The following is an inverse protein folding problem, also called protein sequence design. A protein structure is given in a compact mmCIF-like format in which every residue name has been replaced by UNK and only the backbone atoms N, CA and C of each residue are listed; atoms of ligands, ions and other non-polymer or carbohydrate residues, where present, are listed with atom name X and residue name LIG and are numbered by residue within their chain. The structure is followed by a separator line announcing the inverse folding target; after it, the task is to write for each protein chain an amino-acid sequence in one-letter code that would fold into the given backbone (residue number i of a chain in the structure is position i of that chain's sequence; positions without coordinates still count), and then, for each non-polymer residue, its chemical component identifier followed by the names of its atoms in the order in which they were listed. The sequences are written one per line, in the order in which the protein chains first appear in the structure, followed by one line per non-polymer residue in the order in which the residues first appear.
data_IF_443518476136
#
_entry.id   IF_443518476136
#
_cell.length_a   1.000
_cell.length_b   1.000
_cell.length_c   1.000
_cell.angle_alpha   90.00
_cell.angle_beta   90.00
_cell.angle_gamma   90.00
#
_symmetry.space_group_name_H-M   'P 1'
#
loop_
_entity.id
_entity.type
_entity.pdbx_description
1 polymer ?
#
# COMPACT_ATOMS: atom_id res chain seq x y z
N UNK A 1 -29.08 -19.88 -4.17
CA UNK A 1 -27.64 -18.98 -4.00
C UNK A 1 -26.59 -20.44 -3.77
N UNK A 2 -26.06 -20.25 -5.01
CA UNK A 2 -24.76 -21.24 -5.41
C UNK A 2 -23.47 -20.97 -4.43
N UNK A 3 -23.19 -21.65 -3.51
CA UNK A 3 -22.07 -21.37 -2.90
C UNK A 3 -20.67 -21.36 -3.25
N UNK A 4 -20.10 -19.67 -3.83
CA UNK A 4 -18.51 -19.38 -4.50
C UNK A 4 -18.07 -20.85 -4.52
N UNK A 5 -17.31 -21.48 -5.82
CA UNK A 5 -16.27 -22.38 -5.26
C UNK A 5 -14.95 -21.86 -5.17
N UNK A 6 -14.51 -22.88 -4.37
CA UNK A 6 -12.58 -22.54 -3.87
C UNK A 6 -11.99 -21.99 -5.46
N UNK A 7 -12.55 -21.79 -6.49
CA UNK A 7 -11.86 -21.85 -7.62
C UNK A 7 -11.89 -20.33 -7.77
N UNK A 8 -12.83 -19.73 -7.43
CA UNK A 8 -12.92 -18.01 -6.98
C UNK A 8 -12.32 -17.50 -5.87
N UNK A 9 -11.77 -17.84 -5.24
CA UNK A 9 -10.80 -17.08 -3.95
C UNK A 9 -9.57 -17.45 -4.52
N UNK A 10 -8.99 -18.36 -5.15
CA UNK A 10 -7.55 -18.81 -5.48
C UNK A 10 -7.05 -17.40 -6.74
N UNK A 11 -8.29 -17.57 -7.78
CA UNK A 11 -8.52 -16.15 -8.66
C UNK A 11 -8.24 -14.62 -8.25
N UNK A 12 -9.09 -14.41 -7.34
CA UNK A 12 -8.88 -13.68 -6.31
C UNK A 12 -7.55 -13.06 -5.93
N UNK A 13 -7.49 -14.15 -5.14
CA UNK A 13 -5.65 -13.54 -4.59
C UNK A 13 -4.63 -13.40 -5.31
N UNK A 14 -4.99 -14.43 -6.31
CA UNK A 14 -3.75 -14.53 -7.71
C UNK A 14 -4.18 -12.84 -8.50
N UNK A 15 -5.03 -12.48 -8.62
CA UNK A 15 -5.35 -11.13 -9.16
C UNK A 15 -4.82 -9.54 -8.26
N UNK A 16 -5.33 -10.21 -6.80
CA UNK A 16 -4.86 -9.12 -5.53
C UNK A 16 -2.97 -8.79 -5.50
N UNK A 17 -2.59 -10.20 -6.10
CA UNK A 17 -0.95 -10.44 -5.58
C UNK A 17 -0.66 -9.67 -6.96
N UNK A 18 -1.16 -9.88 -8.07
CA UNK A 18 -0.42 -9.10 -9.45
C UNK A 18 -0.89 -7.81 -9.35
N UNK A 19 -2.05 -7.46 -8.81
CA UNK A 19 -1.97 -5.82 -8.63
C UNK A 19 -1.00 -5.40 -7.71
N UNK A 20 -1.02 -5.78 -6.60
CA UNK A 20 0.06 -5.44 -5.77
C UNK A 20 1.30 -5.24 -6.01
N UNK A 21 2.39 -6.54 -6.61
CA UNK A 21 3.30 -5.98 -7.75
C UNK A 21 3.29 -4.98 -8.46
N UNK A 22 2.08 -4.93 -9.46
CA UNK A 22 2.65 -3.74 -10.10
C UNK A 22 2.48 -2.27 -9.53
N UNK A 23 1.61 -2.20 -8.77
CA UNK A 23 1.83 -1.29 -7.37
C UNK A 23 2.91 -0.84 -7.31
N UNK A 24 3.61 -1.62 -6.59
CA UNK A 24 4.73 -1.44 -5.66
C UNK A 24 5.73 -1.66 -6.95
N UNK A 25 5.62 -1.97 -7.74
CA UNK A 25 6.84 -1.47 -8.96
C UNK A 25 6.79 -0.05 -9.54
N UNK A 26 5.67 0.28 -9.77
CA UNK A 26 5.30 1.68 -10.26
C UNK A 26 6.62 3.13 -9.61
N UNK A 27 6.67 3.05 -8.19
CA UNK A 27 7.78 3.53 -7.65
C UNK A 27 9.49 3.15 -8.35
N UNK A 28 9.81 2.75 -8.37
CA UNK A 28 11.06 2.11 -9.43
C UNK A 28 11.13 2.50 -10.67
N UNK A 29 10.17 2.51 -11.51
CA UNK A 29 10.08 2.68 -12.64
C UNK A 29 9.97 4.14 -12.65
N UNK A 30 9.54 4.83 -11.94
CA UNK A 30 9.52 6.07 -11.92
C UNK A 30 11.54 6.74 -11.27
N UNK A 31 11.87 5.93 -10.47
CA UNK A 31 13.16 5.84 -10.27
C UNK A 31 13.85 5.85 -11.25
N UNK A 32 13.69 4.99 -12.13
CA UNK A 32 14.58 4.69 -13.67
C UNK A 32 14.41 5.78 -14.01
N UNK A 33 12.96 6.50 -14.23
CA UNK A 33 12.51 7.51 -15.29
C UNK A 33 13.47 9.06 -15.11
N UNK A 34 13.22 9.23 -13.66
CA UNK A 34 14.11 10.14 -13.01
C UNK A 34 15.42 10.57 -13.12
N UNK A 35 16.07 8.88 -13.35
CA UNK A 35 17.49 9.02 -12.96
C UNK A 35 17.89 9.66 -14.77
N UNK A 36 17.26 9.65 -15.61
CA UNK A 36 17.53 10.10 -17.18
C UNK A 36 16.96 11.59 -17.24
N UNK A 37 15.84 11.54 -16.55
CA UNK A 37 14.85 13.07 -16.61
C UNK A 37 15.58 14.18 -15.29
N UNK A 38 15.58 13.57 -14.32
CA UNK A 38 15.90 14.71 -13.28
C UNK A 38 16.78 15.59 -13.58
N UNK A 39 17.08 17.20 -13.15
CA UNK A 39 17.78 18.24 -13.57
C UNK A 39 19.43 17.39 -12.47
N UNK A 40 20.29 17.83 -12.81
CA UNK A 40 21.86 17.34 -11.89
C UNK A 40 21.71 18.24 -10.73
N UNK A 41 21.83 17.18 -9.94
CA UNK A 41 22.12 18.20 -8.56
C UNK A 41 23.32 19.52 -8.26
N UNK A 42 22.55 20.41 -8.19
CA UNK A 42 23.52 21.67 -7.97
C UNK A 42 24.23 21.68 -6.31
N UNK A 43 23.15 20.85 -5.21
CA UNK A 43 23.80 20.71 -4.17
C UNK A 43 23.89 19.30 -3.42
N UNK A 44 24.33 19.15 -2.22
CA UNK A 44 24.70 17.77 -1.71
C UNK A 44 23.57 17.94 -0.79
N UNK A 45 22.35 16.55 -0.53
CA UNK A 45 21.13 16.23 0.08
C UNK A 45 21.74 16.79 1.57
N UNK A 46 21.06 17.86 2.07
CA UNK A 46 21.83 18.06 3.25
C UNK A 46 20.72 17.22 4.28
N UNK A 47 20.83 16.83 5.43
CA UNK A 47 20.41 16.10 6.52
C UNK A 47 19.35 16.28 7.18
N UNK A 48 19.17 17.57 6.84
CA UNK A 48 17.59 18.27 7.36
C UNK A 48 16.69 18.29 6.68
N UNK A 49 16.92 18.11 5.43
CA UNK A 49 16.03 17.58 3.83
C UNK A 49 15.66 16.06 4.10
N UNK A 50 16.83 15.36 3.86
CA UNK A 50 16.48 14.14 4.30
C UNK A 50 15.45 13.74 5.33
N UNK A 51 16.18 14.26 6.28
CA UNK A 51 15.22 14.18 7.70
C UNK A 51 13.86 14.77 7.52
N UNK A 52 13.68 15.56 6.43
CA UNK A 52 12.05 16.10 6.68
C UNK A 52 11.40 14.74 5.59
N UNK A 53 12.28 14.48 4.12
CA UNK A 53 11.89 13.56 3.82
C UNK A 53 11.13 11.62 4.62
N UNK A 54 11.99 11.83 4.94
CA UNK A 54 11.79 10.61 5.73
C UNK A 54 11.01 10.72 6.91
N UNK A 55 10.30 11.47 7.67
CA UNK A 55 9.49 12.40 8.36
C UNK A 55 8.08 12.42 7.46
N UNK A 56 7.99 12.70 6.19
CA UNK A 56 6.82 12.60 5.65
C UNK A 56 6.33 11.03 5.35
N UNK A 57 7.48 10.33 4.99
CA UNK A 57 7.16 8.46 5.04
C UNK A 57 6.51 8.42 6.29
N UNK A 58 7.27 8.94 7.30
CA UNK A 58 7.02 7.77 8.50
C UNK A 58 5.59 8.51 9.20
N UNK A 59 5.11 9.75 8.46
CA UNK A 59 3.90 10.05 8.77
C UNK A 59 2.91 9.39 8.22
N UNK A 60 3.23 9.33 6.52
CA UNK A 60 2.33 8.57 5.59
C UNK A 60 2.49 6.76 5.85
N UNK A 61 3.06 6.47 7.05
CA UNK A 61 3.21 4.53 7.47
C UNK A 61 2.04 4.82 9.20
N UNK A 62 2.16 6.08 9.23
CA UNK A 62 1.39 5.88 10.41
C UNK A 62 -0.49 6.25 10.50
N UNK A 63 -0.66 7.13 8.93
CA UNK A 63 -2.11 6.94 8.83
C UNK A 63 -2.28 5.96 8.15
N UNK A 64 -1.16 5.10 7.12
CA UNK A 64 -2.03 3.76 6.61
C UNK A 64 -2.39 3.02 7.97
N UNK A 65 -1.33 3.01 9.07
CA UNK A 65 -1.46 2.06 10.04
C UNK A 65 -2.75 2.12 10.97
N UNK A 66 -3.02 3.69 11.05
CA UNK A 66 -4.32 4.46 11.62
C UNK A 66 -5.84 4.31 11.16
N UNK A 67 -6.17 4.68 9.78
CA UNK A 67 -6.98 5.17 8.48
C UNK A 67 -7.31 3.60 7.83
N UNK A 68 -5.94 3.10 7.43
CA UNK A 68 -6.04 2.55 6.70
C UNK A 68 -6.66 0.90 6.73
N UNK A 69 -6.85 0.95 7.83
CA UNK A 69 -7.40 -0.16 8.14
C UNK A 69 -8.72 -0.31 8.75
N UNK A 70 -9.14 0.62 8.75
CA UNK A 70 -10.92 0.94 9.33
C UNK A 70 -11.85 0.49 8.32
N UNK A 71 -12.16 -0.70 8.43
CA UNK A 71 -13.07 -1.12 7.68
C UNK A 71 -14.43 -1.29 8.38
N UNK A 72 -15.83 -1.21 7.66
CA UNK A 72 -17.10 -1.50 7.95
C UNK A 72 -17.27 -2.99 8.29
N UNK A 73 -17.77 -3.26 9.58
CA UNK A 73 -18.01 -4.95 9.82
C UNK A 73 -19.22 -5.30 8.64
N UNK A 74 -18.85 -6.66 8.93
CA UNK A 74 -19.92 -7.55 8.23
C UNK A 74 -21.04 -7.21 8.41
N UNK A 75 -22.18 -7.09 7.54
CA UNK A 75 -23.74 -7.20 8.43
C UNK A 75 -24.22 -8.32 8.08
N UNK A 76 -25.53 -8.79 9.17
CA UNK A 76 -26.20 -10.03 8.54
C UNK A 76 -26.70 -10.07 7.25
N UNK A 77 -26.41 -11.06 5.86
CA UNK A 77 -26.42 -11.77 5.07
C UNK A 77 -25.80 -10.86 3.74
N UNK A 78 -24.42 -10.15 4.20
CA UNK A 78 -23.52 -9.77 3.37
C UNK A 78 -22.85 -11.11 3.19
N UNK A 79 -22.27 -11.00 1.53
CA UNK A 79 -21.76 -12.45 1.14
C UNK A 79 -20.25 -11.81 1.18
N UNK A 80 -19.35 -13.20 0.50
CA UNK A 80 -18.06 -12.93 0.29
C UNK A 80 -17.70 -12.14 -0.59
N UNK A 81 -18.02 -11.75 -1.81
CA UNK A 81 -18.25 -10.54 -2.43
C UNK A 81 -17.71 -8.83 -1.71
N UNK A 82 -18.48 -8.95 -0.80
CA UNK A 82 -18.84 -7.73 0.20
C UNK A 82 -17.54 -7.59 0.87
N UNK A 83 -16.87 -8.96 1.80
CA UNK A 83 -16.41 -9.03 2.19
C UNK A 83 -14.01 -8.34 1.59
N UNK A 84 -14.76 -9.33 0.69
CA UNK A 84 -13.18 -9.09 -0.44
C UNK A 84 -13.23 -7.51 -0.89
N UNK A 85 -14.39 -6.80 -1.46
CA UNK A 85 -14.66 -5.49 -1.90
C UNK A 85 -14.55 -4.63 -0.79
N UNK A 86 -14.83 -4.83 0.23
CA UNK A 86 -14.06 -4.07 1.67
C UNK A 86 -12.42 -4.34 1.78
N UNK A 87 -12.30 -5.56 1.77
CA UNK A 87 -10.59 -5.67 1.38
C UNK A 87 -9.33 -4.88 0.79
N UNK A 88 -10.31 -5.05 -0.35
CA UNK A 88 -9.21 -4.38 -1.81
C UNK A 88 -9.33 -3.00 -1.66
N UNK A 89 -10.73 -2.10 -0.89
CA UNK A 89 -11.04 -1.28 -0.86
C UNK A 89 -9.33 -0.46 0.30
N UNK A 90 -9.45 -0.86 1.50
CA UNK A 90 -8.88 -1.15 2.66
C UNK A 90 -7.29 -1.35 1.77
N UNK A 91 -7.16 -2.08 0.77
CA UNK A 91 -5.68 -1.92 0.22
C UNK A 91 -5.18 -0.59 -0.29
N UNK A 92 -6.50 -0.35 -1.09
CA UNK A 92 -5.91 1.33 -2.25
C UNK A 92 -5.79 2.66 -1.04
N UNK A 93 -6.55 2.69 -0.20
CA UNK A 93 -6.36 3.26 0.95
C UNK A 93 -5.18 3.49 1.68
N UNK A 94 -4.44 2.04 1.55
CA UNK A 94 -3.14 2.24 2.81
C UNK A 94 -2.26 2.35 1.71
N UNK A 95 -2.34 1.81 0.58
CA UNK A 95 -0.98 2.33 -1.28
C UNK A 95 -1.03 3.74 -1.11
N UNK A 96 -2.47 4.44 -1.13
CA UNK A 96 -2.32 6.00 -1.40
C UNK A 96 -1.88 6.67 -0.49
N UNK A 97 -2.13 6.21 0.89
CA UNK A 97 -1.89 6.88 1.74
C UNK A 97 -0.30 6.81 2.50
N UNK A 98 0.27 5.87 1.70
CA UNK A 98 2.02 5.50 1.76
C UNK A 98 2.77 5.74 0.50
N UNK A 99 1.61 6.03 -0.75
CA UNK A 99 2.20 6.37 -2.03
C UNK A 99 2.62 7.98 -2.00
N UNK A 100 1.74 9.27 -1.29
CA UNK A 100 1.36 10.10 -1.69
C UNK A 100 2.81 11.02 -1.52
N UNK A 101 3.56 10.28 0.08
CA UNK A 101 4.85 10.66 0.52
C UNK A 101 6.03 10.40 -1.01
N UNK A 102 5.98 9.64 -1.27
CA UNK A 102 6.99 9.34 -2.74
C UNK A 102 6.16 10.15 -3.74
N UNK A 103 5.16 10.24 -4.54
CA UNK A 103 4.45 11.08 -5.22
C UNK A 103 5.49 12.70 -4.80
N UNK A 104 5.32 13.09 -3.67
CA UNK A 104 6.03 14.20 -3.06
C UNK A 104 7.13 14.44 -3.25
N UNK A 105 8.47 13.30 -3.13
CA UNK A 105 9.38 13.36 -3.25
C UNK A 105 9.70 13.24 -4.93
N UNK A 106 9.16 12.87 -6.27
CA UNK A 106 8.75 12.99 -7.11
C UNK A 106 9.14 14.38 -7.67
N UNK A 107 7.89 15.01 -7.13
CA UNK A 107 7.79 16.87 -7.77
C UNK A 107 8.97 17.75 -6.63
N UNK A 108 9.68 16.87 -5.59
CA UNK A 108 10.44 17.61 -5.18
C UNK A 108 12.42 17.51 -5.81
N UNK A 109 12.03 15.83 -6.41
CA UNK A 109 13.53 16.55 -7.23
C UNK A 109 13.58 17.09 -8.73
N UNK A 110 12.31 17.84 -9.03
CA UNK A 110 12.48 19.05 -9.60
C UNK A 110 12.23 20.64 -9.57
N UNK A 111 11.80 20.68 -7.91
CA UNK A 111 12.04 22.04 -7.27
C UNK A 111 13.22 21.81 -6.67
N UNK A 112 13.68 21.24 -5.80
CA UNK A 112 14.64 21.38 -4.72
C UNK A 112 16.50 21.09 -5.67
N UNK A 113 17.45 21.99 -5.05
CA UNK A 113 18.80 21.91 -6.14
C UNK A 113 19.53 20.56 -5.65
N UNK A 114 18.92 19.52 -5.06
CA UNK A 114 19.25 17.90 -4.71
C UNK A 114 18.70 16.68 -6.21
N UNK A 115 18.61 17.17 -6.93
CA UNK A 115 18.05 16.32 -7.85
C UNK A 115 17.67 15.24 -7.58
N UNK A 116 17.91 14.06 -8.05
CA UNK A 116 17.38 12.52 -7.83
C UNK A 116 17.07 12.17 -6.21
N UNK A 117 18.32 12.87 -6.11
CA UNK A 117 18.78 11.98 -4.79
C UNK A 117 17.32 12.65 -3.63
N UNK A 118 16.73 13.39 -3.73
CA UNK A 118 15.23 13.24 -3.07
C UNK A 118 14.76 12.48 -3.16
N UNK A 119 13.95 11.95 -4.55
CA UNK A 119 13.43 10.84 -4.65
C UNK A 119 14.13 9.59 -3.92
N UNK A 120 15.42 9.60 -4.05
CA UNK A 120 15.98 8.05 -3.61
C UNK A 120 16.17 7.88 -2.12
N UNK A 121 16.37 8.67 -1.37
CA UNK A 121 16.12 9.18 -0.05
C UNK A 121 14.16 8.58 0.37
N UNK A 122 13.92 9.09 0.03
CA UNK A 122 12.00 8.89 -0.13
C UNK A 122 11.65 7.55 -0.29
N UNK A 123 12.27 6.86 -1.70
CA UNK A 123 11.71 5.73 -1.84
C UNK A 123 12.25 4.22 -0.77
N UNK A 124 13.39 4.36 -0.38
CA UNK A 124 14.75 3.84 0.21
C UNK A 124 13.52 3.34 1.61
N UNK A 125 12.75 4.45 2.11
CA UNK A 125 12.20 4.60 3.30
C UNK A 125 10.69 3.87 2.86
N UNK A 126 10.09 4.56 1.69
CA UNK A 126 8.72 4.54 1.26
C UNK A 126 8.37 2.91 0.80
N UNK A 127 9.04 2.50 0.32
CA UNK A 127 8.65 0.99 -0.60
C UNK A 127 9.11 -0.21 0.50
N UNK A 128 9.47 0.23 1.59
CA UNK A 128 9.66 -1.00 2.50
C UNK A 128 8.12 -0.84 3.48
N UNK A 129 7.78 0.91 3.84
CA UNK A 129 6.43 1.07 4.19
C UNK A 129 5.41 0.49 3.19
N UNK A 130 5.55 0.56 2.00
CA UNK A 130 4.29 0.44 0.68
C UNK A 130 4.40 -1.00 1.08
N UNK A 131 5.02 -2.18 1.01
CA UNK A 131 5.41 -3.77 0.71
C UNK A 131 4.67 -3.92 2.04
N UNK A 132 4.86 -3.55 3.22
CA UNK A 132 4.33 -3.78 4.97
C UNK A 132 2.66 -3.44 4.76
N UNK A 133 2.19 -2.35 3.68
CA UNK A 133 0.55 -2.34 3.98
C UNK A 133 0.21 -2.97 3.00
N UNK A 134 0.80 -3.08 1.47
CA UNK A 134 0.15 -3.38 0.48
C UNK A 134 -0.23 -4.98 0.73
N UNK A 135 1.40 -5.69 0.71
CA UNK A 135 1.38 -6.60 0.49
C UNK A 135 0.08 -7.70 1.29
N UNK A 136 -0.34 -8.85 0.59
CA UNK A 136 -1.20 -9.29 0.92
C UNK A 136 -0.63 -10.58 2.28
N UNK A 137 0.28 -9.86 3.34
CA UNK A 137 0.39 -11.01 4.14
C UNK A 137 -0.12 -11.71 5.27
N UNK A 138 0.13 -12.39 5.82
CA UNK A 138 -1.22 -13.40 7.02
C UNK A 138 -1.44 -12.12 7.85
N UNK A 139 -0.21 -11.25 8.02
CA UNK A 139 -1.10 -10.21 9.42
C UNK A 139 -1.55 -9.22 9.16
N UNK A 140 -1.66 -8.91 7.79
CA UNK A 140 -2.36 -8.12 6.46
C UNK A 140 -3.56 -7.82 6.92
N UNK A 141 -3.80 -9.53 5.98
CA UNK A 141 -5.45 -10.38 6.35
C UNK A 141 -5.81 -10.22 7.38
N UNK A 142 -5.13 -10.81 8.38
CA UNK A 142 -5.53 -10.95 9.75
C UNK A 142 -6.29 -9.66 10.39
N UNK A 143 -5.56 -8.72 10.35
CA UNK A 143 -6.17 -7.50 10.44
C UNK A 143 -7.32 -6.71 10.03
N UNK A 144 -7.63 -7.23 8.42
CA UNK A 144 -9.08 -6.35 8.04
C UNK A 144 -9.66 -7.33 8.37
N UNK A 145 -9.91 -8.68 8.45
CA UNK A 145 -10.94 -9.96 8.75
C UNK A 145 -10.92 -9.66 9.99
N UNK A 146 -10.23 -9.21 11.36
CA UNK A 146 -11.10 -9.40 12.54
C UNK A 146 -12.18 -7.85 12.60
N UNK A 147 -11.62 -7.28 11.52
CA UNK A 147 -12.45 -5.79 11.79
C UNK A 147 -13.81 -6.08 11.01
N UNK A 148 -13.61 -6.97 9.77
CA UNK A 148 -14.70 -7.20 9.05
C UNK A 148 -15.79 -8.19 9.77
N UNK A 149 -15.03 -9.21 10.73
CA UNK A 149 -16.02 -10.06 11.30
C UNK A 149 -16.50 -9.25 12.81
N UNK A 150 -16.11 -8.19 13.05
CA UNK A 150 -16.56 -7.65 14.64
C UNK A 150 -18.10 -7.40 14.76
N UNK A 151 -18.32 -7.81 14.04
CA UNK A 151 -20.08 -7.98 13.90
C UNK A 151 -20.56 -9.23 14.00
N UNK A 152 -19.97 -10.32 14.08
CA UNK A 152 -20.18 -11.92 14.60
C UNK A 152 -20.19 -12.56 13.05
N UNK A 153 -20.24 -11.78 12.00
CA UNK A 153 -20.28 -12.41 10.39
C UNK A 153 -18.61 -12.62 9.73
N UNK A 154 -19.02 -14.45 9.84
CA UNK A 154 -17.26 -14.77 9.26
C UNK A 154 -16.67 -14.28 7.64
N UNK A 155 -15.87 -13.80 7.88
CA UNK A 155 -15.56 -12.81 6.10
C UNK A 155 -14.95 -13.66 5.46
N UNK A 156 -14.25 -15.26 5.64
CA UNK A 156 -13.86 -15.85 4.36
C UNK A 156 -12.50 -15.60 4.16
N UNK A 157 -11.94 -14.12 4.39
CA UNK A 157 -10.62 -13.98 3.57
C UNK A 157 -9.54 -14.67 4.06
N UNK A 158 -9.59 -15.25 5.27
CA UNK A 158 -8.02 -16.18 5.47
C UNK A 158 -8.02 -16.81 4.68
N UNK A 159 -9.56 -18.13 4.40
CA UNK A 159 -9.74 -18.78 3.72
C UNK A 159 -9.10 -18.56 2.05
N UNK A 160 -9.53 -17.73 1.42
CA UNK A 160 -9.45 -16.67 0.46
C UNK A 160 -7.82 -16.56 -0.16
N UNK A 161 -7.18 -16.25 0.96
CA UNK A 161 -5.47 -16.14 0.80
C UNK A 161 -4.52 -17.32 1.16
N UNK A 162 -5.43 -18.54 1.53
CA UNK A 162 -4.67 -19.66 2.22
C UNK A 162 -3.89 -19.64 3.78
N UNK A 163 -4.15 -18.94 4.33
CA UNK A 163 -4.02 -18.46 5.67
C UNK A 163 -5.23 -19.59 6.57
N UNK A 164 -4.64 -20.67 6.78
CA UNK A 164 -5.55 -21.42 7.89
C UNK A 164 -5.15 -21.56 9.35
#
# INVERSE_FOLDING_TARGET
MTAPTPADGASFARAHRILAVALLSAPLYILVALWFAAPEAEEDLPTWAAGVAIAAVVLGFLLAQSVGYRVAPLAFGDDRSVATGRYQQSMLVRFVLTEVPVILGVAATFVLPYGVWTYVVVLAVGLPSMVLHVWPTRRVVEKVAVRLESGGVPSGLREVFGHR
#
